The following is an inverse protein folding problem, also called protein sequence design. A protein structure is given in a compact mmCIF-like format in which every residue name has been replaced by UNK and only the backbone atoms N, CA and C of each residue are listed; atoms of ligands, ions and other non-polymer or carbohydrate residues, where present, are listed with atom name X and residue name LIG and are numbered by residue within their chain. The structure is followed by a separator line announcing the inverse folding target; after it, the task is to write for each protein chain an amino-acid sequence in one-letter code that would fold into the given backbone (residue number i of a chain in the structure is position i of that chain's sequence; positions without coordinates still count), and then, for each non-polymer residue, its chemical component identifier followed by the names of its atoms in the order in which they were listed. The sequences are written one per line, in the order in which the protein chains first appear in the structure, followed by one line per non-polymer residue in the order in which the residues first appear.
data_IF_529468334428
#
_entry.id   IF_529468334428
#
_cell.length_a   1.000
_cell.length_b   1.000
_cell.length_c   1.000
_cell.angle_alpha   90.00
_cell.angle_beta   90.00
_cell.angle_gamma   90.00
#
_symmetry.space_group_name_H-M   'P 1'
#
loop_
_entity.id
_entity.type
_entity.pdbx_description
1 polymer ?
#
# COMPACT_ATOMS: atom_id res chain seq x y z
N UNK A 1 -11.34 -10.14 -9.54
CA UNK A 1 -11.39 -11.42 -8.72
C UNK A 1 -10.11 -12.02 -9.12
N UNK A 2 -9.76 -12.50 -7.85
CA UNK A 2 -8.41 -13.45 -7.90
C UNK A 2 -9.12 -14.15 -7.69
N UNK A 3 -8.74 -15.38 -9.28
CA UNK A 3 -9.08 -16.53 -9.49
C UNK A 3 -8.15 -17.65 -9.33
N UNK A 4 -6.24 -17.44 -9.23
CA UNK A 4 -5.78 -18.34 -8.75
C UNK A 4 -5.72 -18.31 -7.26
N UNK A 5 -6.01 -19.53 -6.29
CA UNK A 5 -6.09 -19.54 -5.35
C UNK A 5 -4.44 -19.78 -4.62
N UNK A 6 -3.75 -19.86 -5.11
CA UNK A 6 -2.20 -19.59 -4.67
C UNK A 6 -1.64 -18.03 -4.63
N UNK A 7 -3.02 -17.43 -5.00
CA UNK A 7 -2.68 -15.78 -4.67
C UNK A 7 -3.68 -15.69 -3.26
N UNK A 8 -4.32 -15.83 -3.00
CA UNK A 8 -5.63 -15.74 -1.70
C UNK A 8 -4.60 -15.40 -0.24
N UNK A 9 -3.60 -15.46 -0.42
CA UNK A 9 -2.45 -15.60 1.44
C UNK A 9 -2.54 -13.22 0.75
N UNK A 10 -2.46 -12.96 -0.93
CA UNK A 10 -2.47 -11.58 -0.76
C UNK A 10 -3.35 -10.65 -0.89
N UNK A 11 -4.61 -11.46 -0.64
CA UNK A 11 -5.92 -10.79 -1.06
C UNK A 11 -6.10 -9.44 0.39
N UNK A 12 -5.82 -10.11 1.38
CA UNK A 12 -6.22 -8.94 2.38
C UNK A 12 -5.30 -7.88 2.12
N UNK A 13 -3.51 -8.05 1.69
CA UNK A 13 -3.12 -7.07 1.34
C UNK A 13 -3.32 -6.01 0.44
N UNK A 14 -4.10 -6.53 -0.68
CA UNK A 14 -4.29 -5.95 -2.23
C UNK A 14 -5.58 -4.81 -1.16
N UNK A 15 -6.69 -5.39 -0.57
CA UNK A 15 -7.77 -4.37 -0.04
C UNK A 15 -6.73 -3.39 1.10
N UNK A 16 -6.06 -3.78 1.85
CA UNK A 16 -5.02 -2.79 2.47
C UNK A 16 -4.64 -1.83 1.79
N UNK A 17 -3.85 -1.86 0.46
CA UNK A 17 -2.95 -0.82 -0.16
C UNK A 17 -4.00 -0.21 -0.92
N UNK A 18 -5.35 -0.89 -1.68
CA UNK A 18 -6.47 -0.09 -2.19
C UNK A 18 -6.87 1.03 -0.75
N UNK A 19 -7.06 0.71 0.98
CA UNK A 19 -7.72 1.78 1.64
C UNK A 19 -6.74 2.47 2.29
N UNK A 20 -5.33 2.26 1.74
CA UNK A 20 -4.15 3.27 2.26
C UNK A 20 -4.08 3.84 0.87
N UNK A 21 -3.57 3.71 0.12
CA UNK A 21 -3.70 4.94 -1.25
C UNK A 21 -4.60 5.29 -1.88
N UNK A 22 -5.51 5.11 -1.38
CA UNK A 22 -7.43 5.63 -1.68
C UNK A 22 -7.18 7.55 -1.36
N UNK A 23 -7.60 7.81 -2.90
CA UNK A 23 -7.19 9.48 -2.80
C UNK A 23 -6.03 9.85 -3.19
N UNK A 24 -5.12 9.21 -3.39
CA UNK A 24 -3.70 9.82 -3.29
C UNK A 24 -3.48 10.35 -5.33
N UNK A 25 -4.10 9.79 -6.08
CA UNK A 25 -4.04 10.56 -7.38
C UNK A 25 -4.59 12.07 -7.43
N UNK A 26 -5.73 12.23 -6.41
CA UNK A 26 -6.37 13.23 -6.36
C UNK A 26 -5.39 14.50 -6.33
N UNK A 27 -4.00 14.30 -5.75
CA UNK A 27 -3.20 15.22 -5.42
C UNK A 27 -1.83 14.56 -6.37
N UNK A 28 -1.92 13.54 -6.28
CA UNK A 28 -0.63 13.35 -7.54
C UNK A 28 -0.87 12.18 -8.66
N UNK A 29 -0.64 12.06 -9.66
CA UNK A 29 -1.37 10.75 -11.03
C UNK A 29 0.24 10.93 -11.28
N UNK A 30 0.34 9.38 -11.76
CA UNK A 30 0.01 8.04 -11.38
C UNK A 30 0.77 7.33 -9.93
N UNK A 31 -0.01 7.81 -8.83
CA UNK A 31 0.47 7.25 -7.50
C UNK A 31 -0.60 6.00 -7.32
N UNK A 32 -1.70 5.83 -7.85
CA UNK A 32 -2.56 5.03 -7.27
C UNK A 32 -2.05 3.14 -7.02
N UNK A 33 -2.66 2.48 -6.63
CA UNK A 33 -2.43 1.44 -6.71
C UNK A 33 -2.89 0.33 -7.89
N UNK A 34 -1.65 0.41 -8.96
CA UNK A 34 -1.93 -0.05 -9.79
C UNK A 34 -0.96 -2.05 -9.85
N UNK A 35 -1.91 -2.75 -9.72
CA UNK A 35 -1.75 -4.31 -9.66
C UNK A 35 -2.59 -5.22 -10.29
N UNK A 36 -2.28 -5.58 -11.42
CA UNK A 36 -3.03 -6.26 -12.24
C UNK A 36 -2.58 -7.88 -11.42
N UNK A 37 -4.16 -8.45 -10.98
CA UNK A 37 -4.58 -9.32 -10.40
C UNK A 37 -4.59 -11.24 -11.36
N UNK A 38 -3.75 -10.47 -12.28
CA UNK A 38 -3.67 -11.48 -13.45
C UNK A 38 -2.30 -12.17 -13.25
N UNK A 39 -1.24 -12.18 -12.88
CA UNK A 39 0.19 -11.37 -12.68
C UNK A 39 0.03 -13.21 -11.90
N UNK A 40 0.63 -14.43 -12.46
CA UNK A 40 0.20 -15.85 -12.22
C UNK A 40 1.18 -16.66 -11.12
N UNK A 41 1.75 -15.87 -10.80
CA UNK A 41 3.08 -16.50 -9.36
C UNK A 41 2.59 -15.87 -7.92
N UNK A 42 3.03 -16.38 -7.74
CA UNK A 42 3.52 -15.31 -5.95
C UNK A 42 4.36 -14.69 -5.74
N UNK A 43 5.52 -14.78 -6.59
CA UNK A 43 6.08 -14.11 -6.75
C UNK A 43 6.58 -12.74 -7.32
N UNK A 44 5.89 -12.92 -8.58
CA UNK A 44 4.78 -11.97 -9.07
C UNK A 44 4.48 -10.76 -8.83
N UNK A 45 3.13 -11.95 -7.14
CA UNK A 45 2.49 -10.98 -7.01
C UNK A 45 2.83 -9.95 -5.88
N UNK A 46 4.07 -10.53 -5.38
CA UNK A 46 4.97 -9.86 -4.50
C UNK A 46 5.62 -8.80 -4.81
N UNK A 47 6.31 -9.35 -6.11
CA UNK A 47 6.89 -7.74 -6.36
C UNK A 47 6.00 -6.98 -7.24
N UNK A 48 5.03 -6.93 -8.03
CA UNK A 48 4.03 -5.94 -7.91
C UNK A 48 3.29 -5.29 -6.68
N UNK A 49 3.28 -5.91 -5.75
CA UNK A 49 2.53 -5.38 -4.28
C UNK A 49 3.78 -4.87 -3.63
N UNK A 50 4.80 -4.67 -3.68
CA UNK A 50 6.24 -4.23 -2.97
C UNK A 50 6.67 -2.95 -3.88
N UNK A 51 6.42 -2.95 -5.80
CA UNK A 51 6.66 -1.65 -6.53
C UNK A 51 6.02 -0.42 -6.95
N UNK A 52 5.41 -0.81 -5.97
CA UNK A 52 4.25 0.35 -6.30
C UNK A 52 4.97 1.94 -6.57
N UNK A 53 3.97 2.51 -7.77
CA UNK A 53 5.07 3.90 -7.63
C UNK A 53 5.08 4.76 -6.64
N UNK A 54 3.90 4.74 -5.54
CA UNK A 54 3.47 5.61 -4.30
C UNK A 54 4.49 5.53 -3.47
N UNK A 55 5.70 3.79 -3.29
CA UNK A 55 6.34 4.24 -2.47
C UNK A 55 7.58 4.64 -2.67
N UNK A 56 7.99 5.32 -4.49
CA UNK A 56 9.28 6.08 -5.06
C UNK A 56 8.94 7.40 -4.29
N UNK A 57 7.97 8.12 -3.67
CA UNK A 57 7.74 8.98 -2.96
C UNK A 57 7.96 8.84 -1.77
N UNK A 58 8.25 9.97 -0.97
CA UNK A 58 7.65 10.58 0.47
C UNK A 58 6.88 11.46 0.17
N UNK A 59 6.00 11.27 0.67
CA UNK A 59 4.39 12.54 1.07
C UNK A 59 4.37 12.62 2.23
N UNK A 60 4.78 14.41 2.28
CA UNK A 60 5.25 15.56 3.26
C UNK A 60 3.83 16.42 3.21
N UNK A 61 3.80 17.00 4.50
CA UNK A 61 2.89 17.95 4.50
C UNK A 61 3.59 19.11 4.95
N UNK A 62 2.99 20.34 5.53
CA UNK A 62 3.79 22.11 5.58
C UNK A 62 4.27 21.99 7.27
N UNK A 63 4.21 20.97 7.68
CA UNK A 63 5.14 20.70 9.22
C UNK A 63 5.90 19.79 8.95
N UNK A 64 6.27 19.43 7.96
CA UNK A 64 7.83 17.76 7.69
C UNK A 64 6.93 17.06 8.09
N UNK A 65 6.01 16.56 8.50
CA UNK A 65 5.73 15.43 8.91
C UNK A 65 5.38 14.41 7.47
N UNK A 66 6.09 13.26 7.73
CA UNK A 66 6.11 11.99 6.55
C UNK A 66 4.84 11.36 6.91
N UNK A 67 3.70 11.03 5.90
CA UNK A 67 3.06 10.36 5.53
C UNK A 67 3.72 8.57 5.63
N UNK A 68 3.32 7.44 6.84
CA UNK A 68 3.60 6.28 7.07
C UNK A 68 2.29 5.89 6.55
N UNK A 69 2.08 4.93 5.21
CA UNK A 69 1.34 4.04 4.54
C UNK A 69 1.13 3.08 5.81
N UNK A 70 2.17 2.54 6.64
CA UNK A 70 1.58 1.26 7.43
C UNK A 70 0.84 1.61 8.64
N UNK A 71 0.91 3.44 9.07
CA UNK A 71 -0.03 3.71 10.24
C UNK A 71 -0.85 3.94 9.93
N UNK A 72 -1.20 5.07 9.16
CA UNK A 72 -2.44 5.79 8.38
C UNK A 72 -3.10 5.37 6.65
N UNK A 73 -4.13 5.68 6.49
CA UNK A 73 -4.29 6.08 4.78
C UNK A 73 -3.99 7.53 4.01
N UNK A 74 -3.86 7.61 3.06
CA UNK A 74 -3.75 8.84 2.84
C UNK A 74 -4.25 9.73 2.76
N UNK A 75 -5.92 9.30 2.63
CA UNK A 75 -6.68 10.31 2.91
C UNK A 75 -6.84 10.98 4.11
N UNK A 76 -6.16 10.23 5.46
CA UNK A 76 -6.24 10.55 6.62
C UNK A 76 -5.44 11.46 6.81
N UNK A 77 -4.23 11.42 6.40
CA UNK A 77 -2.78 12.41 6.41
C UNK A 77 -3.53 13.43 5.79
N UNK A 78 -3.58 13.66 4.66
CA UNK A 78 -4.18 14.46 3.58
C UNK A 78 -5.41 15.00 4.40
N UNK A 79 -6.28 14.55 5.65
CA UNK A 79 -7.36 15.26 5.83
C UNK A 79 -6.87 16.38 6.85
N UNK A 80 -5.83 16.05 7.71
CA UNK A 80 -4.97 17.20 8.05
C UNK A 80 -3.86 17.93 8.34
N UNK A 81 -4.00 17.81 7.04
CA UNK A 81 -2.74 18.85 5.86
C UNK A 81 -3.40 19.63 4.97
N UNK A 82 -2.65 20.53 5.37
CA UNK A 82 -3.06 22.18 4.18
C UNK A 82 -2.41 21.83 2.88
N UNK A 83 -1.44 21.45 2.94
CA UNK A 83 -0.62 21.36 1.47
C UNK A 83 -0.07 19.45 1.55
N UNK A 84 0.21 19.35 0.72
CA UNK A 84 0.74 18.04 0.41
C UNK A 84 2.16 18.00 -1.24
N UNK A 85 3.50 17.63 0.05
CA UNK A 85 4.46 17.64 -1.24
C UNK A 85 4.92 15.95 -1.54
N UNK A 86 5.67 15.87 -2.95
CA UNK A 86 5.72 14.32 -2.88
C UNK A 86 7.52 14.36 -3.79
N UNK A 87 7.95 14.61 -2.78
CA UNK A 87 9.58 14.75 -3.12
C UNK A 87 10.09 13.38 -3.63
N UNK A 88 10.29 13.38 -4.89
CA UNK A 88 11.01 11.67 -4.96
C UNK A 88 12.29 11.34 -4.42
N UNK A 89 12.39 10.33 -3.56
CA UNK A 89 13.58 9.34 -2.90
C UNK A 89 13.57 8.32 -3.53
N UNK A 90 13.43 8.05 -4.66
CA UNK A 90 13.84 6.85 -5.35
C UNK A 90 13.34 5.55 -5.09
N UNK A 91 14.31 4.45 -5.06
CA UNK A 91 14.29 3.18 -4.74
C UNK A 91 14.64 3.19 -3.32
N UNK A 92 14.44 3.49 -2.09
CA UNK A 92 15.11 3.71 -1.25
C UNK A 92 15.18 2.30 -0.34
N UNK A 93 16.39 2.06 -0.41
CA UNK A 93 16.43 0.24 0.28
C UNK A 93 15.77 -0.18 1.79
N UNK A 94 15.86 0.93 2.44
CA UNK A 94 15.01 0.73 4.19
C UNK A 94 13.76 0.80 4.02
N UNK A 95 13.11 1.75 2.88
CA UNK A 95 12.24 1.79 3.11
C UNK A 95 11.14 0.79 2.47
N UNK A 96 12.02 0.27 1.17
CA UNK A 96 11.12 -0.84 0.65
C UNK A 96 11.39 -2.30 1.64
N UNK A 97 12.38 -2.44 2.05
CA UNK A 97 12.90 -3.40 2.85
C UNK A 97 11.47 -3.41 4.15
N UNK A 98 11.15 -2.19 4.83
CA UNK A 98 9.89 -1.84 5.88
C UNK A 98 8.62 -2.09 5.13
N UNK A 99 8.53 -1.76 4.11
CA UNK A 99 6.79 -2.09 3.11
C UNK A 99 7.26 -3.48 2.94
N UNK A 100 8.51 -4.07 2.47
CA UNK A 100 8.01 -5.19 2.50
C UNK A 100 7.75 -6.41 3.46
N UNK A 101 8.29 -5.89 4.39
CA UNK A 101 7.85 -7.08 5.39
C UNK A 101 6.65 -6.64 5.88
N UNK A 102 5.95 -5.09 5.74
CA UNK A 102 4.97 -4.99 6.33
C UNK A 102 3.82 -5.69 5.59
N UNK A 103 4.27 -5.71 3.82
CA UNK A 103 2.82 -6.69 3.23
C UNK A 103 3.22 -7.91 3.49
N UNK A 104 4.34 -8.80 3.64
CA UNK A 104 4.60 -10.26 4.17
C UNK A 104 3.75 -10.13 5.57
N UNK A 105 3.39 -9.73 6.57
CA UNK A 105 2.60 -9.83 7.59
C UNK A 105 1.23 -9.28 7.26
N UNK A 106 0.91 -8.58 6.12
CA UNK A 106 -0.33 -8.41 6.21
C UNK A 106 -1.08 -10.05 5.35
N UNK A 107 -0.02 -10.61 4.68
CA UNK A 107 -0.42 -11.74 3.71
C UNK A 107 -1.00 -12.81 4.91
N UNK A 108 -2.45 -13.17 4.31
CA UNK A 108 -2.67 -14.30 5.38
C UNK A 108 -2.31 -16.34 4.84
N UNK A 109 -1.41 -16.73 4.83
CA UNK A 109 -0.72 -17.62 4.76
C UNK A 109 -1.84 -18.83 4.92
N UNK A 110 -2.10 -18.49 6.35
CA UNK A 110 -2.73 -19.31 7.02
C UNK A 110 -4.20 -19.69 6.81
N UNK A 111 -4.93 -18.71 5.70
CA UNK A 111 -6.40 -18.67 5.41
C UNK A 111 -6.98 -18.31 6.32
N UNK A 112 -6.81 -17.39 7.38
CA UNK A 112 -7.61 -17.25 8.42
C UNK A 112 -8.53 -16.55 7.93
N UNK A 113 -9.89 -16.28 7.77
CA UNK A 113 -10.63 -15.36 7.34
C UNK A 113 -10.53 -14.38 8.59
N UNK A 114 -10.09 -12.93 8.25
CA UNK A 114 -10.30 -11.88 8.81
C UNK A 114 -11.83 -11.78 8.90
N UNK A 115 -12.56 -12.07 9.81
CA UNK A 115 -14.07 -11.29 10.29
C UNK A 115 -13.62 -10.14 10.90
N UNK A 116 -13.90 -9.17 10.12
CA UNK A 116 -13.64 -7.51 10.62
C UNK A 116 -13.95 -7.44 12.00
N UNK A 117 -13.03 -7.14 12.83
CA UNK A 117 -13.55 -6.59 13.77
C UNK A 117 -14.25 -5.02 13.82
N UNK A 118 -15.45 -5.01 13.15
CA UNK A 118 -15.89 -3.97 13.32
C UNK A 118 -16.78 -4.48 14.92
N UNK A 119 -15.82 -3.82 15.74
CA UNK A 119 -16.42 -3.49 16.76
C UNK A 119 -16.93 -1.51 17.36
N UNK A 120 -18.12 -1.56 17.52
CA UNK A 120 -19.03 -0.91 17.74
C UNK A 120 -18.33 1.05 17.97
#
# INVERSE_FOLDING_TARGET
MMTNKELWPFKPVYDELKIRLAGIEGECEPLGLEVDLRNETEEEMFIALTTQKAFAFDVMNEHDDIWDIRLESFSKFKNRSTQIFFPFTGLNPAKRLKISNWILELCNWEGNIYLGNTRH
#
